data_IF_580174200115
#
_entry.id   IF_580174200115
#
_cell.length_a   1.000
_cell.length_b   1.000
_cell.length_c   1.000
_cell.angle_alpha   90.00
_cell.angle_beta   90.00
_cell.angle_gamma   90.00
#
_symmetry.space_group_name_H-M   'P 1'
#
loop_
_entity.id
_entity.type
_entity.pdbx_description
1 polymer ?
#
# COMPACT_ATOMS: atom_id res chain seq x y z
N UNK A 1 -5.38 -12.02 1.99
CA UNK A 1 -4.23 -10.91 2.62
C UNK A 1 -4.96 -9.83 1.78
N UNK A 2 -5.68 -8.96 3.03
CA UNK A 2 -5.97 -7.42 2.52
C UNK A 2 -4.88 -6.45 2.47
N UNK A 3 -4.60 -6.45 1.55
CA UNK A 3 -3.26 -5.34 1.33
C UNK A 3 -3.07 -4.02 0.28
N UNK A 4 -2.99 -3.94 -0.65
CA UNK A 4 -2.99 -2.57 -1.08
C UNK A 4 -4.37 -1.85 -1.32
N UNK A 5 -5.46 -2.87 -1.40
CA UNK A 5 -6.98 -2.57 -1.44
C UNK A 5 -7.25 -2.21 -0.18
N UNK A 6 -6.91 -2.07 0.94
CA UNK A 6 -7.59 -2.03 2.42
C UNK A 6 -7.06 -0.94 2.90
N UNK A 7 -5.82 -0.37 2.41
CA UNK A 7 -5.27 1.31 2.77
C UNK A 7 -5.95 2.00 1.77
N UNK A 8 -5.85 1.87 0.48
CA UNK A 8 -6.79 2.77 -0.68
C UNK A 8 -8.44 3.22 0.13
N UNK A 9 -8.91 2.22 0.46
CA UNK A 9 -10.21 2.15 0.62
C UNK A 9 -10.41 2.53 2.30
N UNK A 10 -9.17 2.83 2.49
CA UNK A 10 -9.33 3.40 4.09
C UNK A 10 -7.91 4.23 4.63
N UNK A 11 -8.01 5.62 3.49
CA UNK A 11 -7.37 6.99 3.32
C UNK A 11 -7.21 7.41 4.83
N UNK A 12 -8.02 7.56 5.72
CA UNK A 12 -8.23 8.62 6.89
C UNK A 12 -7.00 7.86 8.17
N UNK A 13 -6.99 6.35 7.80
CA UNK A 13 -6.48 5.17 8.63
C UNK A 13 -4.91 4.95 8.40
N UNK A 14 -4.69 5.59 6.95
CA UNK A 14 -3.20 4.94 6.83
C UNK A 14 -2.09 6.14 7.68
N UNK A 15 -1.69 5.67 8.80
CA UNK A 15 -0.08 6.02 9.17
C UNK A 15 0.92 4.91 8.73
N UNK A 16 1.82 5.13 9.40
CA UNK A 16 3.03 4.27 9.46
C UNK A 16 2.97 3.17 10.43
N UNK A 17 2.03 3.09 11.55
CA UNK A 17 1.73 1.60 12.23
C UNK A 17 0.63 0.93 11.53
N UNK A 18 -0.50 1.22 10.44
CA UNK A 18 -0.96 0.56 10.57
C UNK A 18 -0.71 0.05 8.78
N UNK A 19 0.68 0.82 8.21
CA UNK A 19 1.09 0.59 7.03
C UNK A 19 2.04 -0.45 7.12
N UNK A 20 2.75 -0.57 8.18
CA UNK A 20 3.46 -1.68 8.70
C UNK A 20 3.02 -3.18 9.17
N UNK A 21 1.50 -2.62 10.10
CA UNK A 21 0.96 -4.12 9.78
C UNK A 21 0.30 -4.52 8.47
N UNK A 22 -0.06 -3.95 7.11
CA UNK A 22 0.04 -4.95 6.18
C UNK A 22 0.98 -5.17 5.10
N UNK A 23 1.93 -4.51 5.37
CA UNK A 23 3.68 -5.43 4.96
C UNK A 23 3.78 -6.88 5.05
N UNK A 24 3.86 -7.75 3.96
CA UNK A 24 4.54 -8.74 4.50
C UNK A 24 6.28 -9.00 4.70
N UNK A 25 6.80 -9.21 5.89
CA UNK A 25 8.34 -9.59 5.65
C UNK A 25 8.27 -10.58 4.69
N UNK A 26 9.15 -9.80 3.62
CA UNK A 26 9.98 -10.91 2.58
C UNK A 26 11.30 -11.34 2.68
N UNK A 27 12.20 -10.81 3.31
CA UNK A 27 13.39 -10.76 3.45
C UNK A 27 14.00 -9.69 4.26
N UNK A 28 15.25 -9.78 5.31
CA UNK A 28 15.74 -8.91 6.24
C UNK A 28 15.64 -7.48 6.28
N UNK A 29 15.23 -7.04 4.79
CA UNK A 29 15.05 -5.60 4.41
C UNK A 29 14.31 -5.86 3.41
N UNK A 30 13.22 -6.55 3.27
CA UNK A 30 12.62 -6.41 2.06
C UNK A 30 10.91 -6.80 2.68
N UNK A 31 10.29 -5.76 2.38
CA UNK A 31 8.98 -5.87 2.80
C UNK A 31 8.00 -5.55 1.53
N UNK A 32 6.90 -6.48 1.52
CA UNK A 32 5.88 -6.31 0.32
C UNK A 32 4.76 -6.05 0.45
N UNK A 33 3.70 -4.81 -0.06
CA UNK A 33 2.54 -4.69 0.04
C UNK A 33 1.74 -5.44 -1.01
N UNK A 34 1.21 -6.36 -1.02
CA UNK A 34 0.79 -7.40 -1.89
C UNK A 34 -0.60 -6.22 -2.51
N UNK A 35 -0.97 -6.77 -4.13
CA UNK A 35 -1.96 -6.10 -4.75
C UNK A 35 -3.01 -7.13 -4.59
N UNK A 36 -4.05 -6.73 -4.81
CA UNK A 36 -5.74 -7.26 -4.20
C UNK A 36 -5.48 -8.68 -5.27
N UNK A 37 -6.11 -9.56 -4.57
CA UNK A 37 -5.81 -11.38 -5.46
C UNK A 37 -7.15 -11.16 -6.43
N UNK A 38 -8.32 -10.19 -6.26
CA UNK A 38 -9.45 -10.51 -7.26
C UNK A 38 -10.14 -8.99 -7.45
N UNK A 39 -10.18 -8.55 -8.67
CA UNK A 39 -10.96 -7.55 -9.10
C UNK A 39 -12.47 -7.87 -8.99
N UNK A 40 -12.94 -7.37 -7.83
CA UNK A 40 -14.17 -7.52 -6.92
C UNK A 40 -14.81 -5.43 -7.46
N UNK A 41 -13.74 -4.93 -7.49
CA UNK A 41 -14.41 -3.35 -8.09
C UNK A 41 -13.37 -3.26 -9.05
N UNK A 42 -14.55 -2.48 -10.07
CA UNK A 42 -13.58 -1.51 -11.70
C UNK A 42 -12.49 -0.78 -10.62
N UNK A 43 -11.13 -0.76 -11.16
CA UNK A 43 -10.46 0.25 -10.66
C UNK A 43 -10.67 1.32 -10.93
N UNK A 44 -12.27 2.29 -10.69
CA UNK A 44 -12.50 3.51 -10.87
C UNK A 44 -11.75 4.25 -9.45
N UNK A 45 -10.12 4.24 -9.53
CA UNK A 45 -9.40 5.15 -8.38
C UNK A 45 -9.19 6.58 -9.02
N UNK A 46 -9.53 7.10 -8.40
CA UNK A 46 -9.22 8.48 -8.59
C UNK A 46 -7.58 8.69 -8.59
N UNK A 47 -6.79 9.57 -9.98
CA UNK A 47 -5.76 9.76 -9.92
C UNK A 47 -4.85 9.73 -8.18
N UNK A 48 -5.57 10.35 -7.44
CA UNK A 48 -4.78 10.40 -6.11
C UNK A 48 -5.00 9.39 -5.22
N UNK A 49 -5.73 8.44 -5.76
CA UNK A 49 -6.16 7.36 -4.37
C UNK A 49 -5.01 6.74 -3.46
N UNK A 50 -4.12 6.87 -4.61
CA UNK A 50 -2.85 6.25 -3.51
C UNK A 50 -1.69 7.34 -3.17
N UNK A 51 -2.05 8.46 -3.24
CA UNK A 51 -1.06 9.67 -3.24
C UNK A 51 -0.42 9.27 -1.45
N UNK A 52 -1.58 9.62 -0.67
CA UNK A 52 -1.90 9.12 0.90
C UNK A 52 -0.11 8.14 0.97
N UNK A 53 -0.61 6.85 0.46
CA UNK A 53 -0.12 5.46 0.64
C UNK A 53 1.47 5.61 0.64
N UNK A 54 1.77 6.28 -0.71
CA UNK A 54 3.05 6.67 -1.19
C UNK A 54 3.78 7.32 -0.42
N UNK A 55 2.84 8.88 0.09
CA UNK A 55 3.63 9.36 0.95
C UNK A 55 4.10 9.04 2.31
N UNK A 56 2.97 8.44 3.33
CA UNK A 56 3.41 7.73 4.36
C UNK A 56 4.14 6.39 4.34
N UNK A 57 4.92 5.62 2.79
CA UNK A 57 5.65 4.47 3.12
C UNK A 57 6.85 5.67 2.95
N UNK A 58 7.05 6.77 1.77
CA UNK A 58 8.17 7.06 1.66
C UNK A 58 9.31 7.94 2.93
N UNK A 59 8.21 8.03 4.18
CA UNK A 59 8.50 8.74 5.12
C UNK A 59 9.05 7.86 6.08
N UNK A 60 8.64 6.36 5.88
CA UNK A 60 8.75 5.14 6.63
C UNK A 60 9.99 4.56 6.31
N UNK A 61 10.21 4.43 4.66
CA UNK A 61 11.52 3.46 4.51
C UNK A 61 12.41 4.66 3.74
N UNK A 62 13.52 3.98 3.30
CA UNK A 62 14.86 4.52 2.58
C UNK A 62 14.51 4.35 0.96
N UNK A 63 14.06 3.64 0.44
CA UNK A 63 13.95 3.07 -0.77
C UNK A 63 12.13 2.46 -0.91
N UNK A 64 11.60 3.11 -2.00
CA UNK A 64 10.13 3.09 -2.25
C UNK A 64 10.16 2.25 -3.68
N UNK A 65 9.61 1.10 -4.02
CA UNK A 65 9.52 0.36 -5.54
C UNK A 65 7.86 0.52 -5.36
N UNK A 66 7.40 1.13 -7.05
CA UNK A 66 6.26 1.26 -7.43
C UNK A 66 6.53 0.23 -8.74
N UNK A 67 5.50 -1.11 -8.42
CA UNK A 67 5.27 -1.40 -9.46
C UNK A 67 3.99 -0.98 -9.88
N UNK A 68 3.95 -0.53 -11.67
CA UNK A 68 3.26 0.17 -12.09
C UNK A 68 3.54 -0.27 -13.49
N UNK A 69 2.31 -0.59 -14.16
CA UNK A 69 2.02 -1.43 -15.51
C UNK A 69 2.73 -0.34 -16.83
#
# INVERSE_FOLDING_TARGET
AQGIAEAVFSPERLDEVYLDRLLAQCAEHLSLLAAPSTLERVYDFDPDAFTQLIDTAQRSVPLLVLDVP
#
